data_IF_345064822159
#
_entry.id   IF_345064822159
#
_cell.length_a   1.000
_cell.length_b   1.000
_cell.length_c   1.000
_cell.angle_alpha   90.00
_cell.angle_beta   90.00
_cell.angle_gamma   90.00
#
_symmetry.space_group_name_H-M   'P 1'
#
loop_
_entity.id
_entity.type
_entity.pdbx_description
1 polymer ?
#
# COMPACT_ATOMS: atom_id res chain seq x y z
N UNK A 1 0.13 22.04 3.85
CA UNK A 1 -0.90 21.62 3.93
C UNK A 1 -0.98 21.72 5.37
N UNK A 2 -2.75 20.81 5.63
CA UNK A 2 -2.61 20.22 7.20
C UNK A 2 -1.82 19.06 6.95
N UNK A 3 -1.24 18.77 8.52
CA UNK A 3 -0.29 18.03 8.49
C UNK A 3 -1.11 16.44 8.76
N UNK A 4 -1.32 15.02 7.80
CA UNK A 4 -1.68 13.89 7.78
C UNK A 4 -1.98 13.17 9.13
N UNK A 5 -2.98 12.10 9.59
CA UNK A 5 -2.55 11.34 10.64
C UNK A 5 -2.88 10.24 9.64
N UNK A 6 -1.83 9.59 10.13
CA UNK A 6 -1.81 7.70 10.04
C UNK A 6 -2.36 7.16 11.10
N UNK A 7 -3.03 6.29 10.88
CA UNK A 7 -3.71 5.19 11.51
C UNK A 7 -3.36 4.08 11.03
N UNK A 8 -3.17 2.90 11.91
CA UNK A 8 -2.78 1.86 11.31
C UNK A 8 -3.53 0.60 12.04
N UNK A 9 -4.28 -0.36 10.71
CA UNK A 9 -4.86 -1.59 11.72
C UNK A 9 -4.37 -2.75 10.85
N UNK A 10 -3.85 -3.35 12.20
CA UNK A 10 -3.35 -4.82 11.24
C UNK A 10 -4.86 -5.80 11.19
N UNK A 11 -4.86 -6.36 10.17
CA UNK A 11 -5.41 -7.59 9.67
C UNK A 11 -5.32 -8.56 8.99
N UNK A 12 -6.47 -9.43 8.92
CA UNK A 12 -5.66 -10.69 8.40
C UNK A 12 -4.93 -11.91 9.40
N UNK A 13 -4.79 -12.89 8.50
CA UNK A 13 -4.13 -13.91 9.40
C UNK A 13 -2.83 -13.68 9.72
N UNK A 14 -2.42 -13.15 8.51
CA UNK A 14 -0.48 -12.86 8.16
C UNK A 14 -0.26 -11.12 9.00
N UNK A 15 -1.33 -10.92 9.36
CA UNK A 15 -0.96 -9.23 9.87
C UNK A 15 -0.67 -8.06 8.96
N UNK A 16 -1.36 -7.77 8.05
CA UNK A 16 -1.44 -7.12 7.02
C UNK A 16 -1.55 -5.94 7.89
N UNK A 17 -0.89 -4.90 7.39
CA UNK A 17 -1.36 -3.45 7.81
C UNK A 17 -2.53 -2.76 6.78
N UNK A 18 -3.30 -2.34 7.21
CA UNK A 18 -4.10 -1.28 6.68
C UNK A 18 -4.19 -0.02 6.84
N UNK A 19 -4.12 1.02 6.12
CA UNK A 19 -3.86 2.59 6.83
C UNK A 19 -4.98 3.02 6.36
N UNK A 20 -5.22 4.46 7.49
CA UNK A 20 -6.00 5.02 7.13
C UNK A 20 -5.51 6.22 7.02
N UNK A 21 -5.14 7.40 5.82
CA UNK A 21 -4.82 8.28 5.86
C UNK A 21 -5.35 9.83 5.73
N UNK A 22 -5.49 10.10 6.72
CA UNK A 22 -6.63 11.46 7.10
C UNK A 22 -5.90 12.87 7.53
N UNK A 23 -6.51 13.86 6.54
CA UNK A 23 -7.05 15.08 6.59
C UNK A 23 -7.58 15.52 8.06
N UNK A 24 -7.17 15.63 8.74
CA UNK A 24 -7.85 15.85 10.39
C UNK A 24 -8.61 17.30 10.37
N UNK A 25 -8.54 18.05 9.39
CA UNK A 25 -8.99 19.38 8.97
C UNK A 25 -10.73 19.28 8.62
N UNK A 26 -10.48 17.98 7.58
CA UNK A 26 -12.02 17.93 6.55
C UNK A 26 -12.66 16.24 7.50
N UNK A 27 -11.81 15.78 7.74
CA UNK A 27 -12.30 14.19 8.19
C UNK A 27 -12.41 13.39 6.69
N UNK A 28 -12.18 13.61 5.62
CA UNK A 28 -11.45 12.84 4.23
C UNK A 28 -10.39 12.30 4.69
N UNK A 29 -10.25 10.79 3.74
CA UNK A 29 -9.20 9.89 4.03
C UNK A 29 -9.12 9.19 2.90
N UNK A 30 -7.84 8.53 2.85
CA UNK A 30 -7.88 7.27 1.75
C UNK A 30 -7.49 6.10 2.89
N UNK A 31 -7.70 5.01 2.10
CA UNK A 31 -7.36 4.02 2.54
C UNK A 31 -6.35 3.34 1.73
N UNK A 32 -5.68 2.75 2.37
CA UNK A 32 -4.13 2.00 2.04
C UNK A 32 -4.30 0.71 2.18
N UNK A 33 -4.06 -0.49 0.86
CA UNK A 33 -4.09 -2.18 1.23
C UNK A 33 -5.16 -2.32 2.13
N UNK A 34 -6.76 -2.29 1.89
CA UNK A 34 -7.87 -2.86 2.89
C UNK A 34 -7.39 -4.40 2.87
N UNK A 35 -6.60 -5.18 3.32
CA UNK A 35 -5.96 -6.61 3.00
C UNK A 35 -7.56 -7.61 3.29
N UNK A 36 -8.27 -7.23 4.56
CA UNK A 36 -9.22 -8.15 5.40
C UNK A 36 -9.90 -7.52 6.13
N UNK A 37 -11.09 -8.12 7.13
CA UNK A 37 -11.76 -7.86 8.10
C UNK A 37 -12.33 -6.47 8.15
N UNK A 38 -13.16 -6.38 6.71
CA UNK A 38 -14.09 -5.04 6.40
C UNK A 38 -14.48 -4.30 7.37
N UNK A 39 -15.39 -5.32 8.02
CA UNK A 39 -16.00 -4.59 9.53
C UNK A 39 -15.25 -4.05 10.32
N UNK A 40 -14.28 -3.83 10.66
CA UNK A 40 -13.00 -3.87 11.32
C UNK A 40 -12.27 -2.26 10.63
N UNK A 41 -12.22 -2.34 9.51
CA UNK A 41 -12.08 -0.98 8.47
C UNK A 41 -13.24 -0.31 8.48
N UNK A 42 -14.48 -0.24 8.54
CA UNK A 42 -15.67 0.04 8.84
C UNK A 42 -15.70 1.16 9.81
N UNK A 43 -15.29 -0.10 11.27
CA UNK A 43 -15.66 0.45 12.82
C UNK A 43 -14.37 1.65 12.70
N UNK A 44 -13.33 1.60 12.27
CA UNK A 44 -12.13 2.82 12.54
C UNK A 44 -12.66 3.84 11.46
N UNK A 45 -13.13 3.33 10.40
CA UNK A 45 -13.43 4.89 9.36
C UNK A 45 -13.82 5.81 10.17
N UNK A 46 -15.50 5.09 10.43
CA UNK A 46 -16.95 5.48 11.59
C UNK A 46 -17.30 6.69 10.71
N UNK A 47 -17.75 7.44 11.21
CA UNK A 47 -18.23 8.74 10.09
C UNK A 47 -17.58 9.72 9.17
N UNK A 48 -16.33 9.22 9.24
CA UNK A 48 -15.18 10.06 8.51
C UNK A 48 -15.41 9.66 6.69
N UNK A 49 -15.31 10.43 5.92
CA UNK A 49 -15.12 10.09 4.54
C UNK A 49 -14.28 9.77 3.45
N UNK A 50 -14.28 7.93 3.40
CA UNK A 50 -13.05 7.82 2.29
C UNK A 50 -13.50 8.90 1.23
N UNK A 51 -12.09 8.50 0.34
CA UNK A 51 -12.08 9.08 -1.05
C UNK A 51 -11.61 8.53 -1.90
N UNK A 52 -10.69 7.08 -1.33
CA UNK A 52 -10.32 6.28 -2.44
C UNK A 52 -9.95 5.06 -1.79
N UNK A 53 -9.46 3.89 -2.00
CA UNK A 53 -8.91 2.90 -2.10
C UNK A 53 -7.24 2.84 -2.87
N UNK A 54 -6.41 2.89 -2.37
CA UNK A 54 -4.64 2.86 -2.94
C UNK A 54 -4.29 1.53 -2.52
N UNK A 55 -3.71 0.57 -3.50
CA UNK A 55 -3.14 -0.54 -3.62
C UNK A 55 -1.34 -0.03 -3.12
N UNK A 56 -0.83 -0.78 -2.74
CA UNK A 56 0.86 -0.49 -2.90
C UNK A 56 0.93 -1.62 -4.05
N UNK A 57 0.63 -2.87 -3.77
CA UNK A 57 0.24 -3.93 -4.73
C UNK A 57 -0.83 -4.94 -4.78
N UNK A 58 -0.91 -6.29 -5.34
CA UNK A 58 -2.37 -6.80 -5.55
C UNK A 58 -2.14 -8.10 -5.27
N UNK A 59 -0.90 -8.45 -4.46
CA UNK A 59 -0.99 -9.76 -3.30
C UNK A 59 -2.42 -9.68 -2.53
N UNK A 60 -3.22 -11.24 -2.24
CA UNK A 60 -4.10 -11.43 -1.83
C UNK A 60 -4.43 -10.70 -0.23
N UNK A 61 -3.34 -10.72 0.10
CA UNK A 61 -3.47 -10.05 1.55
C UNK A 61 -3.94 -8.56 2.11
N UNK A 62 -3.30 -7.87 0.48
CA UNK A 62 -3.62 -6.65 0.68
C UNK A 62 -4.85 -6.29 0.08
N UNK A 63 -5.89 -6.71 -0.58
CA UNK A 63 -7.03 -6.68 -1.45
C UNK A 63 -8.22 -7.01 -0.95
N UNK A 64 -7.91 -8.24 0.21
CA UNK A 64 -9.55 -9.10 0.08
C UNK A 64 -10.92 -8.03 0.82
N UNK A 65 -10.60 -6.94 1.63
CA UNK A 65 -11.37 -6.18 1.78
C UNK A 65 -12.22 -4.69 0.70
N UNK A 66 -11.42 -4.98 -0.66
CA UNK A 66 -11.23 -3.83 -1.32
C UNK A 66 -12.80 -3.28 -2.07
N UNK A 67 -13.33 -4.32 -2.60
CA UNK A 67 -14.78 -4.67 -3.30
C UNK A 67 -15.74 -4.08 -1.73
N UNK A 68 -15.74 -4.39 -0.47
CA UNK A 68 -16.62 -4.27 0.53
C UNK A 68 -16.31 -2.69 1.07
N UNK A 69 -15.23 -2.22 0.96
CA UNK A 69 -14.46 -0.80 1.25
C UNK A 69 -15.30 -0.28 -0.24
N UNK A 70 -14.92 -0.39 -1.11
CA UNK A 70 -15.41 0.37 -2.80
C UNK A 70 -17.04 0.46 -2.70
N UNK A 71 -17.85 -0.68 -2.43
CA UNK A 71 -19.12 -0.21 -2.64
C UNK A 71 -19.47 0.09 -1.84
N UNK A 72 -19.06 0.06 -0.33
CA UNK A 72 -19.85 0.72 0.94
C UNK A 72 -19.92 2.29 1.14
N UNK A 73 -18.52 2.82 0.49
CA UNK A 73 -18.77 4.56 0.03
C UNK A 73 -18.79 5.06 -1.09
N UNK A 74 -19.00 4.32 -2.41
CA UNK A 74 -18.45 4.39 -3.44
C UNK A 74 -17.12 5.29 -4.06
N UNK A 75 -16.24 4.71 -3.74
CA UNK A 75 -15.28 5.44 -3.81
C UNK A 75 -14.24 4.17 -5.19
N UNK A 76 -13.63 4.81 -6.37
CA UNK A 76 -12.23 4.25 -6.58
C UNK A 76 -11.31 3.69 -6.01
N UNK A 77 -10.86 2.49 -6.99
CA UNK A 77 -9.65 1.84 -6.04
C UNK A 77 -8.56 2.15 -7.30
N UNK A 78 -7.37 2.07 -6.80
CA UNK A 78 -5.99 2.49 -7.56
C UNK A 78 -5.18 1.42 -7.58
N UNK A 79 -3.96 1.18 -8.27
CA UNK A 79 -2.86 0.11 -8.68
C UNK A 79 -2.49 0.44 -9.73
N UNK A 80 -1.34 0.09 -9.83
CA UNK A 80 -0.02 0.03 -10.82
C UNK A 80 -0.30 -0.68 -11.60
N UNK A 81 -0.38 -0.20 -12.75
CA UNK A 81 -0.59 -1.10 -14.21
C UNK A 81 -0.28 -2.31 -14.47
N UNK A 82 1.11 -2.69 -13.80
CA UNK A 82 1.89 -4.11 -14.05
C UNK A 82 0.90 -5.17 -12.63
N UNK A 83 0.24 -4.82 -11.79
CA UNK A 83 -0.26 -5.37 -10.81
C UNK A 83 -1.81 -5.69 -11.09
N UNK A 84 -2.53 -4.73 -11.87
CA UNK A 84 -3.83 -4.53 -12.32
C UNK A 84 -4.39 -6.38 -12.58
N UNK A 85 -3.35 -7.35 -13.26
CA UNK A 85 -3.80 -8.51 -13.07
C UNK A 85 -4.32 -9.61 -11.96
N UNK A 86 -3.38 -8.72 -10.85
CA UNK A 86 -3.71 -9.55 -9.28
C UNK A 86 -5.09 -9.56 -9.36
N UNK A 87 -6.02 -8.68 -9.48
CA UNK A 87 -7.24 -8.19 -8.80
C UNK A 87 -8.27 -9.36 -9.43
N UNK A 88 -7.63 -9.72 -10.59
CA UNK A 88 -8.56 -10.82 -11.41
C UNK A 88 -8.33 -12.18 -10.89
N UNK A 89 -6.79 -12.40 -11.08
CA UNK A 89 -6.05 -13.79 -11.16
C UNK A 89 -5.46 -14.02 -9.92
N UNK A 90 -6.22 -15.15 -9.03
CA UNK A 90 -5.92 -15.61 -7.45
C UNK A 90 -4.79 -16.32 -7.58
N UNK A 91 -4.10 -17.09 -8.69
CA UNK A 91 -2.65 -17.46 -8.76
C UNK A 91 -1.48 -16.32 -9.02
N UNK A 92 -1.50 -15.13 -9.88
CA UNK A 92 -1.05 -14.14 -9.83
C UNK A 92 -1.49 -13.24 -8.40
N UNK A 93 -2.09 -13.05 -7.82
CA UNK A 93 -2.03 -12.51 -6.21
C UNK A 93 -1.43 -13.57 -5.21
N UNK A 94 -1.09 -14.38 -5.95
CA UNK A 94 -0.81 -15.85 -4.98
C UNK A 94 -1.57 -16.33 -3.71
N UNK A 95 -2.93 -15.95 -3.75
CA UNK A 95 -3.90 -16.16 -2.87
C UNK A 95 -4.32 -18.08 -3.03
N UNK A 96 -4.58 -18.31 -4.33
CA UNK A 96 -4.69 -19.97 -4.77
C UNK A 96 -3.41 -20.36 -4.35
N UNK A 97 -2.20 -20.47 -4.19
CA UNK A 97 -1.20 -20.99 -3.62
C UNK A 97 -1.24 -20.62 -2.08
N UNK A 98 -1.81 -19.94 -1.23
CA UNK A 98 -2.39 -19.59 0.14
C UNK A 98 -3.39 -20.04 0.77
N UNK A 99 -4.21 -20.73 -0.13
CA UNK A 99 -5.74 -20.97 0.38
C UNK A 99 -6.58 -20.07 0.75
N UNK A 100 -6.28 -19.06 0.23
CA UNK A 100 -7.19 -17.79 0.47
C UNK A 100 -7.24 -16.98 -1.36
N UNK A 101 -8.51 -17.70 -2.15
CA UNK A 101 -8.47 -16.99 -3.32
C UNK A 101 -9.15 -16.35 -3.40
N UNK A 102 -8.93 -15.09 -3.88
CA UNK A 102 -9.28 -13.63 -3.14
C UNK A 102 -9.16 -13.00 -5.00
N UNK A 103 -10.79 -12.49 -5.35
CA UNK A 103 -10.84 -11.73 -6.62
C UNK A 103 -11.42 -10.09 -6.17
N UNK A 104 -10.89 -9.07 -6.69
CA UNK A 104 -11.95 -7.78 -6.95
C UNK A 104 -12.05 -7.63 -8.07
N UNK A 105 -13.76 -7.14 -8.09
CA UNK A 105 -14.56 -6.82 -8.97
C UNK A 105 -14.29 -5.47 -9.77
N UNK A 106 -14.60 -4.83 -8.56
CA UNK A 106 -14.09 -3.02 -8.71
C UNK A 106 -13.21 -2.70 -9.60
N UNK A 107 -13.49 -1.89 -10.46
CA UNK A 107 -12.67 -1.70 -11.73
C UNK A 107 -11.72 -0.48 -11.60
N UNK A 108 -9.75 -1.42 -11.63
CA UNK A 108 -9.33 -0.13 -11.05
C UNK A 108 -8.87 1.00 -12.09
N UNK A 109 -8.62 2.10 -11.30
CA UNK A 109 -7.85 3.41 -12.30
C UNK A 109 -6.37 2.83 -11.97
N UNK A 110 -5.87 2.81 -13.22
CA UNK A 110 -4.23 2.49 -13.31
C UNK A 110 -3.53 3.70 -12.89
N UNK A 111 -2.54 3.42 -11.96
CA UNK A 111 -0.88 4.41 -11.79
C UNK A 111 0.26 3.84 -12.73
N UNK A 112 1.14 4.70 -12.89
CA UNK A 112 2.17 4.73 -13.06
C UNK A 112 3.01 5.69 -12.28
N UNK A 113 4.40 5.23 -12.65
CA UNK A 113 5.45 5.77 -12.09
C UNK A 113 5.36 7.63 -12.26
N UNK A 114 6.24 8.26 -10.80
CA UNK A 114 6.59 9.33 -11.08
C UNK A 114 4.70 10.20 -11.38
N UNK A 115 3.54 9.98 -11.19
CA UNK A 115 2.61 10.07 -10.74
C UNK A 115 1.83 10.68 -9.68
N UNK A 116 1.39 12.07 -9.93
CA UNK A 116 1.15 12.94 -8.59
C UNK A 116 -0.53 12.89 -8.59
N UNK A 117 -1.01 12.42 -7.29
CA UNK A 117 -2.54 12.89 -7.00
C UNK A 117 -2.66 13.42 -5.87
N UNK A 118 -3.51 13.92 -5.75
CA UNK A 118 -4.37 15.38 -5.08
C UNK A 118 -5.50 14.30 -4.63
N UNK A 119 -5.66 13.69 -3.50
CA UNK A 119 -6.98 13.06 -3.36
C UNK A 119 -7.38 13.36 -1.89
N UNK A 120 -8.97 13.33 -1.55
CA UNK A 120 -8.81 14.17 -0.74
C UNK A 120 -8.35 15.38 0.59
N UNK A 121 -7.63 16.30 -0.41
CA UNK A 121 -6.75 17.03 -0.21
C UNK A 121 -5.61 17.23 0.25
N UNK A 122 -5.17 15.35 0.10
CA UNK A 122 -3.65 14.66 0.43
C UNK A 122 -3.25 14.77 -0.85
N UNK A 123 -1.90 15.46 -0.70
CA UNK A 123 -0.87 15.38 -2.06
C UNK A 123 -0.03 13.74 -1.91
N UNK A 124 0.21 13.06 -2.53
CA UNK A 124 0.74 11.79 -2.61
C UNK A 124 1.56 11.83 -4.11
N UNK A 125 2.71 11.15 -4.16
CA UNK A 125 3.64 10.79 -5.16
C UNK A 125 3.34 9.36 -5.45
N UNK A 126 3.60 8.77 -6.62
CA UNK A 126 3.54 7.17 -6.79
C UNK A 126 4.56 7.10 -6.88
N UNK A 127 5.42 6.01 -6.62
CA UNK A 127 6.95 5.99 -6.57
C UNK A 127 7.06 4.23 -7.41
N UNK A 128 6.85 4.02 -8.39
CA UNK A 128 7.37 2.50 -8.62
C UNK A 128 8.98 1.76 -8.16
N UNK A 129 8.12 0.78 -7.29
CA UNK A 129 9.25 -0.08 -6.03
C UNK A 129 9.26 -1.50 -6.86
N UNK A 130 9.85 -1.69 -8.24
CA UNK A 130 9.46 -3.32 -8.00
C UNK A 130 10.13 -4.71 -7.63
N UNK A 131 9.86 -5.31 -7.40
CA UNK A 131 10.80 -6.42 -6.81
C UNK A 131 10.13 -7.45 -6.32
N UNK A 132 9.43 -6.90 -5.19
CA UNK A 132 8.49 -7.95 -4.45
C UNK A 132 7.32 -8.19 -5.38
N UNK A 133 6.40 -7.50 -5.68
CA UNK A 133 5.65 -7.80 -7.37
C UNK A 133 6.19 -6.90 -8.11
N UNK A 134 5.42 -7.23 -9.41
CA UNK A 134 6.26 -5.99 -10.78
C UNK A 134 5.65 -5.01 -10.53
N UNK A 135 3.96 -4.58 -9.91
CA UNK A 135 3.78 -3.52 -9.92
C UNK A 135 3.69 -3.16 -8.91
N UNK A 136 4.81 -3.54 -7.22
CA UNK A 136 5.00 -2.80 -6.31
C UNK A 136 4.99 -1.59 -5.83
N UNK A 137 4.13 -0.79 -5.55
CA UNK A 137 4.80 1.30 -5.20
C UNK A 137 5.07 1.50 -3.87
N UNK A 138 5.04 2.34 -3.97
CA UNK A 138 5.38 3.39 -2.49
C UNK A 138 5.00 4.82 -2.52
N UNK A 139 3.74 5.28 -1.93
CA UNK A 139 3.09 5.97 -1.79
C UNK A 139 4.16 7.19 -0.96
N UNK A 140 4.40 8.55 -1.64
CA UNK A 140 5.56 9.44 -1.08
C UNK A 140 4.38 10.64 -0.83
N UNK A 141 4.02 10.87 0.76
CA UNK A 141 3.55 11.77 1.38
C UNK A 141 3.91 13.21 1.11
N UNK A 142 3.23 14.35 0.81
CA UNK A 142 3.97 15.52 0.43
C UNK A 142 4.78 16.30 1.76
N UNK A 143 5.17 17.30 1.50
CA UNK A 143 5.64 18.10 2.57
C UNK A 143 6.76 16.96 3.53
N UNK A 144 7.32 15.34 3.13
CA UNK A 144 8.37 14.57 3.90
C UNK A 144 7.12 14.16 4.87
N UNK A 145 6.03 13.97 4.86
CA UNK A 145 4.97 13.60 5.89
C UNK A 145 5.32 11.95 5.95
N UNK A 146 5.79 11.21 5.14
CA UNK A 146 5.83 9.85 5.07
C UNK A 146 6.46 9.40 4.11
N UNK A 147 5.86 7.99 3.95
CA UNK A 147 6.22 7.24 2.64
C UNK A 147 5.32 5.80 3.14
N UNK A 148 4.25 5.18 2.24
CA UNK A 148 3.66 4.07 2.70
C UNK A 148 4.51 3.13 1.70
N UNK A 149 5.20 2.05 2.28
CA UNK A 149 5.66 1.15 1.49
C UNK A 149 5.15 -0.15 1.11
N UNK A 150 4.30 -0.50 1.46
CA UNK A 150 3.97 -1.93 1.43
C UNK A 150 4.77 -2.91 1.75
N UNK A 151 5.40 -3.81 0.87
CA UNK A 151 6.04 -4.98 0.98
C UNK A 151 7.52 -4.59 0.42
N UNK A 152 7.59 -3.45 -0.02
CA UNK A 152 9.16 -3.05 -0.46
C UNK A 152 10.35 -2.86 0.49
N UNK A 153 9.86 -2.43 1.91
CA UNK A 153 10.69 -2.37 2.83
C UNK A 153 10.40 -2.42 4.29
N UNK A 154 10.62 -3.12 5.31
CA UNK A 154 9.66 -3.42 6.44
C UNK A 154 10.77 -2.85 7.52
N UNK A 155 10.81 -2.77 8.89
CA UNK A 155 11.45 -2.69 10.04
C UNK A 155 12.39 -3.68 9.69
N UNK A 156 14.07 -3.46 9.44
CA UNK A 156 14.87 -4.87 9.79
C UNK A 156 14.83 -5.55 8.50
N UNK A 157 14.10 -5.17 7.47
CA UNK A 157 14.04 -6.07 6.40
C UNK A 157 13.52 -5.93 5.40
N UNK A 158 12.41 -6.46 4.06
CA UNK A 158 12.41 -6.28 3.06
C UNK A 158 11.08 -7.36 2.70
N UNK A 159 10.37 -7.49 1.31
CA UNK A 159 9.77 -7.88 1.21
C UNK A 159 10.07 -9.35 0.00
N UNK A 160 9.45 -10.14 0.66
CA UNK A 160 9.95 -11.70 0.06
C UNK A 160 10.18 -11.09 -1.90
N UNK A 161 10.90 -11.52 -2.48
CA UNK A 161 11.26 -11.37 -4.00
C UNK A 161 11.13 -12.76 -5.00
N UNK A 162 10.37 -14.21 -4.20
CA UNK A 162 11.05 -15.35 -4.74
C UNK A 162 9.45 -15.84 -5.24
N UNK A 163 8.63 -14.62 -5.01
CA UNK A 163 7.15 -15.11 -6.67
C UNK A 163 7.49 -15.66 -7.75
N UNK A 164 6.31 -15.18 -8.49
CA UNK A 164 6.48 -15.96 -9.62
C UNK A 164 7.26 -14.33 -10.87
N UNK A 165 6.57 -13.02 -10.29
CA UNK A 165 6.50 -12.14 -10.83
C UNK A 165 7.68 -11.00 -10.15
N UNK A 166 8.51 -11.39 -8.94
CA UNK A 166 9.49 -11.11 -7.93
C UNK A 166 10.87 -11.06 -8.60
N UNK A 167 11.39 -10.39 -8.05
CA UNK A 167 13.27 -10.06 -9.04
C UNK A 167 13.79 -9.05 -7.61
N UNK A 168 14.86 -9.86 -7.13
CA UNK A 168 16.03 -9.65 -6.07
C UNK A 168 16.72 -8.15 -6.09
N UNK A 169 17.36 -8.23 -7.95
CA UNK A 169 17.82 -6.81 -8.40
C UNK A 169 16.76 -5.88 -8.42
N UNK A 170 15.74 -6.00 -9.27
CA UNK A 170 14.29 -4.72 -8.94
C UNK A 170 14.35 -4.46 -7.33
N UNK A 171 14.34 -5.50 -7.01
CA UNK A 171 14.22 -4.97 -5.33
C UNK A 171 15.12 -4.20 -4.37
N UNK A 172 16.09 -4.82 -5.22
CA UNK A 172 17.54 -3.80 -4.19
C UNK A 172 17.27 -2.69 -5.23
N UNK A 173 17.62 -2.03 -6.46
CA UNK A 173 17.47 -0.65 -6.52
C UNK A 173 16.63 0.02 -6.66
N UNK A 174 15.11 -0.32 -5.89
CA UNK A 174 13.63 0.05 -5.63
C UNK A 174 14.70 0.92 -4.25
N UNK A 175 14.96 -0.41 -3.23
CA UNK A 175 15.10 0.15 -2.15
C UNK A 175 16.65 1.16 -1.63
N UNK A 176 17.38 0.89 -2.97
CA UNK A 176 18.29 2.24 -3.37
C UNK A 176 17.94 3.58 -3.23
N UNK A 177 17.10 3.23 -4.08
CA UNK A 177 16.02 4.33 -4.66
C UNK A 177 15.81 5.19 -3.20
N UNK A 178 14.47 4.33 -2.64
CA UNK A 178 13.85 4.82 -1.42
C UNK A 178 14.65 5.38 -0.25
N UNK A 179 16.28 4.44 -0.12
CA UNK A 179 17.22 5.51 1.12
C UNK A 179 17.71 6.94 0.52
N UNK A 180 17.58 6.68 -0.91
CA UNK A 180 18.68 7.99 -1.55
C UNK A 180 17.36 9.21 -1.14
N UNK A 181 15.98 9.00 -1.70
CA UNK A 181 14.91 9.71 -1.41
C UNK A 181 14.25 10.03 0.21
N UNK A 182 14.78 8.93 0.71
CA UNK A 182 13.50 9.32 1.56
C UNK A 182 14.31 8.89 3.45
N UNK A 183 15.61 9.53 3.20
CA UNK A 183 16.30 9.12 4.40
C UNK A 183 16.06 8.80 5.54
N UNK A 184 15.31 10.43 6.11
CA UNK A 184 14.87 10.34 7.34
C UNK A 184 13.07 10.48 7.76
N UNK A 185 12.72 10.13 6.52
CA UNK A 185 11.52 10.11 6.76
C UNK A 185 10.56 8.52 7.15
N UNK A 186 9.50 8.67 8.35
CA UNK A 186 8.93 7.68 8.71
C UNK A 186 8.48 6.74 7.87
N UNK A 187 8.90 5.37 7.43
CA UNK A 187 8.64 4.34 6.35
C UNK A 187 6.98 3.51 7.57
N UNK A 188 5.95 3.60 6.31
CA UNK A 188 4.97 2.75 6.91
C UNK A 188 4.74 1.35 5.82
N UNK A 189 5.28 0.23 6.54
CA UNK A 189 5.14 -1.03 5.73
C UNK A 189 3.47 -1.48 5.61
N UNK A 190 4.16 -2.28 4.70
CA UNK A 190 2.47 -3.40 4.42
C UNK A 190 2.85 -4.19 5.76
N UNK A 191 3.72 -4.78 6.60
CA UNK A 191 3.82 -5.75 7.48
C UNK A 191 4.32 -5.31 8.62
N UNK A 192 4.14 -5.50 10.18
CA UNK A 192 5.09 -4.91 11.35
C UNK A 192 4.94 -3.32 11.41
N UNK A 193 6.13 -3.09 12.16
CA UNK A 193 6.00 -1.13 12.53
C UNK A 193 6.50 -0.64 11.74
N UNK A 194 6.53 0.63 12.18
CA UNK A 194 7.15 1.29 11.05
C UNK A 194 8.43 1.59 11.68
N UNK A 195 8.85 2.12 10.82
CA UNK A 195 9.99 2.67 10.62
C UNK A 195 10.89 4.08 10.09
N UNK A 196 12.28 4.19 10.01
CA UNK A 196 12.82 5.08 9.33
C UNK A 196 13.63 4.69 8.13
N UNK A 197 13.12 5.02 6.88
CA UNK A 197 13.54 4.74 5.65
C UNK A 197 15.07 4.55 5.54
N UNK A 198 15.97 5.46 6.26
CA UNK A 198 17.43 5.36 6.35
C UNK A 198 18.00 4.35 7.49
N UNK A 199 17.47 4.22 8.28
CA UNK A 199 18.30 3.22 9.70
C UNK A 199 18.12 1.89 8.66
N UNK A 200 17.49 1.76 8.38
CA UNK A 200 17.54 -0.20 7.77
C UNK A 200 18.46 -0.48 6.41
N UNK A 201 19.36 1.41 6.49
CA UNK A 201 20.10 1.02 5.40
C UNK A 201 21.54 0.45 5.04
N UNK A 202 21.87 0.14 7.03
CA UNK A 202 23.19 -0.67 7.12
C UNK A 202 22.76 -2.09 7.27
N UNK A 203 21.41 -2.40 7.10
CA UNK A 203 21.47 -4.07 7.91
C UNK A 203 20.97 -4.83 6.52
N UNK A 204 20.99 -4.14 5.23
CA UNK A 204 20.12 -4.56 3.99
C UNK A 204 21.57 -4.10 2.96
N UNK A 205 22.75 -3.84 3.20
CA UNK A 205 23.61 -3.52 1.96
C UNK A 205 24.30 -4.90 1.87
#
# INVERSE_FOLDING_TARGET
MPKVQIERLTVGEIDENCYLVVDPETGELLVIDPGAEPERIFAAIGDRKPRAVLLTHGHFDHIGAVDAVCEKYDVPVYIHEADAIKLTDTEANTGAKFGHPVTVRTQPRLLHDDEELNLAGIGLKVLHTPGHSKGSVCYLLEEGQGILTGDTLFKGGYGRYDFADGSFHELKESLRTLFHLTPQMTAWPGHGEATVAGRDREEQA
#
